data_IF_846613689897
#
_entry.id   IF_846613689897
#
_cell.length_a   1.000
_cell.length_b   1.000
_cell.length_c   1.000
_cell.angle_alpha   90.00
_cell.angle_beta   90.00
_cell.angle_gamma   90.00
#
_symmetry.space_group_name_H-M   'P 1'
#
loop_
_entity.id
_entity.type
_entity.pdbx_description
1 polymer ?
#
# COMPACT_ATOMS: atom_id res chain seq x y z
N UNK A 1 31.19 14.67 6.01
CA UNK A 1 30.00 13.62 5.11
C UNK A 1 28.57 14.27 4.92
N UNK A 2 28.38 15.47 5.67
CA UNK A 2 26.82 15.72 4.69
C UNK A 2 27.17 16.85 3.75
N UNK A 3 28.30 17.17 3.87
CA UNK A 3 28.97 17.94 2.71
C UNK A 3 29.34 17.80 1.67
N UNK A 4 29.56 16.35 2.01
CA UNK A 4 30.21 15.34 0.95
C UNK A 4 28.67 15.18 -0.10
N UNK A 5 27.58 14.85 0.93
CA UNK A 5 26.18 14.52 0.35
C UNK A 5 25.62 15.86 -0.57
N UNK A 6 26.16 16.66 0.62
CA UNK A 6 25.47 18.43 -0.63
C UNK A 6 26.06 18.64 -1.93
N UNK A 7 27.81 18.18 -1.43
CA UNK A 7 28.54 18.69 -2.97
C UNK A 7 27.93 17.46 -4.06
N UNK A 8 27.23 16.10 -3.76
CA UNK A 8 26.83 15.45 -4.33
C UNK A 8 25.61 15.99 -5.24
N UNK A 9 24.94 15.82 -4.39
CA UNK A 9 23.30 16.69 -4.76
C UNK A 9 23.43 18.06 -5.45
N UNK A 10 24.41 19.11 -5.44
CA UNK A 10 24.26 20.14 -5.83
C UNK A 10 25.13 20.18 -7.51
N UNK A 11 25.18 18.68 -7.63
CA UNK A 11 26.42 18.37 -8.88
C UNK A 11 25.17 17.86 -10.48
N UNK A 12 23.93 17.54 -9.68
CA UNK A 12 22.72 17.07 -10.05
C UNK A 12 22.17 18.25 -11.10
N UNK A 13 21.63 17.89 -12.44
CA UNK A 13 20.97 18.84 -13.07
C UNK A 13 19.69 19.63 -12.43
N UNK A 14 19.44 20.81 -12.10
CA UNK A 14 18.09 21.06 -11.18
C UNK A 14 16.47 20.55 -11.63
N UNK A 15 16.49 20.33 -13.03
CA UNK A 15 15.54 19.33 -12.90
C UNK A 15 15.27 17.91 -12.57
N UNK A 16 15.96 17.29 -12.63
CA UNK A 16 16.42 16.17 -11.87
C UNK A 16 15.65 16.32 -10.39
N UNK A 17 16.25 17.15 -10.00
CA UNK A 17 16.60 17.46 -8.08
C UNK A 17 14.97 17.63 -8.10
N UNK A 18 14.44 18.80 -8.31
CA UNK A 18 13.02 18.64 -8.10
C UNK A 18 12.00 17.89 -8.50
N UNK A 19 12.23 17.03 -9.40
CA UNK A 19 11.73 15.78 -9.72
C UNK A 19 11.62 14.48 -8.65
N UNK A 20 12.92 14.48 -8.33
CA UNK A 20 13.34 13.82 -7.02
C UNK A 20 12.67 14.03 -6.04
N UNK A 21 12.69 14.82 -5.34
CA UNK A 21 11.75 15.66 -4.17
C UNK A 21 10.94 15.40 -3.97
N UNK A 22 10.04 15.55 -5.55
CA UNK A 22 8.24 15.79 -5.26
C UNK A 22 7.94 13.97 -5.06
N UNK A 23 9.06 13.01 -6.02
CA UNK A 23 8.62 11.56 -5.85
C UNK A 23 8.93 11.17 -4.55
N UNK A 24 10.05 11.71 -3.68
CA UNK A 24 10.17 11.47 -2.61
C UNK A 24 8.97 11.89 -1.64
N UNK A 25 8.61 12.82 -1.91
CA UNK A 25 7.75 13.32 -1.36
C UNK A 25 6.21 12.99 -1.18
N UNK A 26 5.70 12.88 -2.29
CA UNK A 26 4.75 11.78 -2.75
C UNK A 26 4.68 10.00 -1.76
N UNK A 27 6.36 9.61 -2.14
CA UNK A 27 6.34 8.22 -1.55
C UNK A 27 6.04 8.50 -0.06
N UNK A 28 6.85 9.85 0.79
CA UNK A 28 6.54 9.72 2.12
C UNK A 28 5.28 9.78 2.36
N UNK A 29 4.34 10.21 2.14
CA UNK A 29 3.22 10.50 1.91
C UNK A 29 1.93 9.21 2.07
N UNK A 30 2.23 8.59 0.80
CA UNK A 30 1.49 7.04 -0.01
C UNK A 30 1.92 6.21 0.84
N UNK A 31 3.20 6.27 1.37
CA UNK A 31 3.14 4.69 1.90
C UNK A 31 2.85 4.55 3.48
N UNK A 32 2.80 5.57 4.21
CA UNK A 32 2.06 5.49 5.85
C UNK A 32 0.61 5.68 5.42
N UNK A 33 0.46 6.08 4.10
CA UNK A 33 -1.31 5.80 4.24
C UNK A 33 -2.09 4.59 3.80
N UNK A 34 -1.32 3.92 3.23
CA UNK A 34 -1.24 2.61 2.72
C UNK A 34 -1.24 1.73 3.58
N UNK A 35 -0.37 1.81 4.43
CA UNK A 35 0.15 0.86 5.62
C UNK A 35 -0.75 1.08 6.74
N UNK A 36 -1.35 2.12 6.49
CA UNK A 36 -2.11 2.58 7.87
C UNK A 36 -3.86 1.78 7.72
N UNK A 37 -4.41 2.15 6.01
CA UNK A 37 -5.34 1.20 5.65
C UNK A 37 -5.02 -0.14 6.34
N UNK A 38 -4.10 -0.43 5.73
CA UNK A 38 -4.09 -1.94 6.05
C UNK A 38 -4.16 -2.43 7.12
N UNK A 39 -3.59 -1.86 8.54
CA UNK A 39 -3.80 -2.30 9.99
C UNK A 39 -5.05 -1.65 10.28
N UNK A 40 -6.06 -0.84 10.22
CA UNK A 40 -7.11 -0.45 10.06
C UNK A 40 -7.87 -1.95 10.14
N UNK A 41 -7.97 -2.15 8.71
CA UNK A 41 -8.85 -3.42 8.27
C UNK A 41 -8.52 -4.94 9.12
N UNK A 42 -7.22 -4.95 10.10
CA UNK A 42 -6.92 -5.95 10.91
C UNK A 42 -7.66 -5.67 12.11
N UNK A 43 -7.36 -4.40 12.62
CA UNK A 43 -8.00 -3.58 13.66
C UNK A 43 -9.58 -4.10 13.75
N UNK A 44 -9.94 -3.65 12.86
CA UNK A 44 -11.99 -3.74 12.24
C UNK A 44 -11.94 -5.38 12.65
N UNK A 45 -10.97 -6.52 12.03
CA UNK A 45 -11.49 -7.46 12.00
C UNK A 45 -11.19 -8.26 13.73
N UNK A 46 -10.44 -7.86 14.29
CA UNK A 46 -10.30 -8.05 16.11
C UNK A 46 -11.34 -7.78 16.52
N UNK A 47 -11.72 -6.39 16.27
CA UNK A 47 -12.85 -5.83 17.49
C UNK A 47 -14.44 -6.29 17.19
N UNK A 48 -14.37 -6.57 15.99
CA UNK A 48 -15.64 -7.66 15.68
C UNK A 48 -15.87 -9.03 16.15
N UNK A 49 -14.73 -9.60 16.42
CA UNK A 49 -13.95 -10.79 17.02
C UNK A 49 -14.69 -10.87 18.55
N UNK A 50 -13.63 -9.82 18.55
CA UNK A 50 -14.17 -9.66 20.54
C UNK A 50 -15.64 -8.80 20.65
N UNK A 51 -16.30 -8.12 20.06
CA UNK A 51 -17.95 -8.12 20.13
C UNK A 51 -18.57 -9.59 19.93
N UNK A 52 -18.55 -9.89 19.38
CA UNK A 52 -18.91 -11.81 19.18
C UNK A 52 -18.13 -13.04 20.27
N UNK A 53 -17.48 -12.41 21.10
CA UNK A 53 -16.73 -12.97 21.96
C UNK A 53 -15.93 -14.35 20.81
N UNK A 54 -15.47 -14.17 19.92
CA UNK A 54 -14.35 -14.77 19.39
C UNK A 54 -13.30 -13.99 18.85
N UNK A 55 -12.15 -14.56 19.05
CA UNK A 55 -10.52 -14.63 18.90
C UNK A 55 -10.77 -14.64 17.38
N UNK A 56 -10.03 -12.99 17.54
CA UNK A 56 -9.76 -12.53 15.71
C UNK A 56 -8.61 -13.01 15.35
N UNK A 57 -8.16 -12.73 13.94
CA UNK A 57 -7.00 -13.02 13.40
C UNK A 57 -5.70 -13.04 14.29
N UNK A 58 -5.49 -14.69 14.67
CA UNK A 58 -4.35 -14.65 15.51
C UNK A 58 -3.41 -16.15 15.01
N UNK A 59 -3.06 -16.18 13.35
CA UNK A 59 -2.59 -17.25 13.01
C UNK A 59 -1.44 -16.87 12.14
N UNK A 60 -1.10 -15.45 11.54
CA UNK A 60 -0.26 -15.01 10.47
C UNK A 60 0.55 -13.97 11.42
N UNK A 61 2.02 -14.89 12.00
CA UNK A 61 2.94 -13.87 12.68
C UNK A 61 2.47 -13.72 14.50
N UNK A 62 2.94 -13.28 15.28
CA UNK A 62 2.80 -12.24 16.15
C UNK A 62 1.66 -11.82 16.30
N UNK A 63 0.66 -12.42 17.10
CA UNK A 63 -0.71 -11.72 17.35
C UNK A 63 -1.36 -11.61 15.62
N UNK A 64 -1.03 -12.03 14.54
CA UNK A 64 -1.72 -11.78 13.10
C UNK A 64 -1.56 -10.47 13.08
N UNK A 65 -0.33 -9.93 13.47
CA UNK A 65 0.25 -8.52 12.69
C UNK A 65 0.76 -8.75 11.28
N UNK A 66 0.71 -9.85 10.61
CA UNK A 66 1.42 -10.24 9.06
C UNK A 66 0.17 -10.46 8.41
N UNK A 67 -0.73 -10.52 8.90
CA UNK A 67 -2.29 -10.79 8.22
C UNK A 67 -2.26 -9.88 7.31
N UNK A 68 -1.87 -8.74 7.22
CA UNK A 68 -2.55 -7.41 6.02
C UNK A 68 -1.45 -8.06 4.41
N UNK A 69 -0.28 -8.45 5.20
CA UNK A 69 0.64 -8.46 3.60
C UNK A 69 0.09 -10.10 3.47
N UNK A 70 0.27 -10.86 4.41
CA UNK A 70 -0.58 -12.17 3.58
C UNK A 70 -1.94 -12.16 2.60
N UNK A 71 -2.68 -11.04 3.07
CA UNK A 71 -3.99 -10.78 1.92
C UNK A 71 -3.43 -9.91 0.77
N UNK A 72 -2.70 -9.35 1.02
CA UNK A 72 -1.77 -8.42 -0.43
C UNK A 72 -1.55 -9.41 -1.54
N UNK A 73 -0.62 -10.45 -0.40
CA UNK A 73 -0.13 -11.24 -1.34
C UNK A 73 -0.77 -12.54 -2.01
N UNK A 74 -2.02 -12.83 -1.08
CA UNK A 74 -3.07 -13.19 -1.97
C UNK A 74 -3.13 -12.99 -3.33
N UNK A 75 -3.83 -11.42 -3.22
CA UNK A 75 -4.94 -10.75 -3.86
C UNK A 75 -3.71 -10.68 -5.36
N UNK A 76 -2.40 -10.23 -5.12
CA UNK A 76 -1.72 -10.26 -6.13
C UNK A 76 -1.48 -12.04 -7.26
N UNK A 77 -1.47 -12.48 -6.61
CA UNK A 77 -2.03 -14.44 -7.40
C UNK A 77 -3.26 -14.34 -7.61
N UNK A 78 -4.20 -13.84 -7.55
CA UNK A 78 -5.84 -13.46 -8.02
C UNK A 78 -5.59 -13.88 -9.24
N UNK A 79 -6.34 -14.28 -9.82
CA UNK A 79 -6.57 -14.35 -11.27
C UNK A 79 -7.90 -13.20 -11.69
N UNK A 80 -7.20 -12.24 -12.92
CA UNK A 80 -8.12 -11.53 -12.71
C UNK A 80 -9.47 -11.71 -14.32
N UNK A 81 -10.14 -12.14 -13.67
CA UNK A 81 -11.80 -12.28 -14.44
C UNK A 81 -12.07 -11.13 -14.88
N UNK A 82 -11.94 -11.21 -16.33
CA UNK A 82 -13.01 -9.81 -17.22
C UNK A 82 -14.17 -10.55 -17.48
N UNK A 83 -15.15 -9.90 -16.80
CA UNK A 83 -16.61 -10.68 -17.25
C UNK A 83 -16.99 -10.02 -18.93
N UNK A 84 -17.30 -11.44 -19.65
CA UNK A 84 -18.13 -10.69 -21.15
C UNK A 84 -18.86 -10.53 -21.73
N UNK A 85 -19.55 -9.90 -20.72
CA UNK A 85 -20.74 -9.02 -21.19
C UNK A 85 -20.33 -7.40 -20.47
N UNK A 86 -19.34 -6.89 -19.90
CA UNK A 86 -18.45 -5.80 -19.58
C UNK A 86 -18.10 -4.99 -21.06
N UNK A 87 -17.59 -3.71 -20.94
CA UNK A 87 -17.01 -3.20 -21.98
C UNK A 87 -15.63 -3.20 -21.30
N UNK A 88 -14.28 -3.58 -21.65
CA UNK A 88 -13.31 -3.73 -21.48
C UNK A 88 -12.59 -2.33 -20.87
N UNK A 89 -12.47 -1.57 -21.46
CA UNK A 89 -12.01 -0.01 -21.19
C UNK A 89 -12.71 0.37 -20.20
N UNK A 90 -13.59 0.70 -20.29
CA UNK A 90 -14.50 1.04 -18.84
C UNK A 90 -14.25 0.40 -17.44
N UNK A 91 -13.91 -1.17 -17.86
CA UNK A 91 -13.98 -2.24 -16.41
C UNK A 91 -12.04 -2.36 -16.19
N UNK A 92 -11.33 -1.73 -16.58
CA UNK A 92 -9.79 -1.62 -16.60
C UNK A 92 -9.40 -0.55 -15.89
N UNK A 93 -10.24 0.58 -16.69
CA UNK A 93 -9.69 2.19 -16.23
C UNK A 93 -10.85 2.21 -14.85
N UNK A 94 -11.89 1.94 -14.39
CA UNK A 94 -13.00 2.11 -12.96
C UNK A 94 -12.01 2.33 -12.07
N UNK A 95 -11.28 1.01 -11.70
CA UNK A 95 -10.41 1.03 -10.30
C UNK A 95 -9.33 2.12 -10.25
N UNK A 96 -8.91 2.83 -11.07
CA UNK A 96 -7.90 3.70 -10.84
C UNK A 96 -8.30 5.40 -10.68
N UNK A 97 -9.58 5.28 -11.12
CA UNK A 97 -10.57 6.37 -11.32
C UNK A 97 -11.21 6.68 -9.59
N UNK A 98 -11.54 5.66 -8.95
CA UNK A 98 -12.39 5.74 -7.61
C UNK A 98 -11.28 5.86 -6.52
#
# INVERSE_FOLDING_TARGET
MLDLLSSAWDAVPPGIQTTSLILTKITAILVPLMLSVAYLTLAERRIIGFMQVRIGPNRVGWYGLLQPFADALKLLFKEVIVPSSASRALFLSAPVLS
#
